data_IF_396208856823
#
_entry.id   IF_396208856823
#
_cell.length_a   1.000
_cell.length_b   1.000
_cell.length_c   1.000
_cell.angle_alpha   90.00
_cell.angle_beta   90.00
_cell.angle_gamma   90.00
#
_symmetry.space_group_name_H-M   'P 1'
#
loop_
_entity.id
_entity.type
_entity.pdbx_description
1 polymer ?
#
# COMPACT_ATOMS: atom_id res chain seq x y z
N UNK A 1 32.13 -12.87 -22.75
CA UNK A 1 31.79 -12.31 -21.26
C UNK A 1 32.05 -13.70 -20.70
N UNK A 2 32.73 -14.15 -19.65
CA UNK A 2 33.10 -15.45 -19.42
C UNK A 2 31.82 -15.75 -18.03
N UNK A 3 31.66 -17.33 -18.26
CA UNK A 3 30.85 -17.95 -17.47
C UNK A 3 30.64 -17.49 -15.98
N UNK A 4 31.98 -17.19 -15.31
CA UNK A 4 31.66 -16.38 -13.82
C UNK A 4 31.25 -14.95 -14.06
N UNK A 5 31.37 -14.29 -14.91
CA UNK A 5 30.74 -12.91 -14.75
C UNK A 5 29.12 -12.86 -15.49
N UNK A 6 28.48 -14.21 -15.87
CA UNK A 6 27.40 -14.34 -15.97
C UNK A 6 26.61 -14.94 -14.64
N UNK A 7 26.60 -15.99 -14.06
CA UNK A 7 26.53 -16.28 -13.15
C UNK A 7 26.48 -15.37 -11.80
N UNK A 8 27.79 -14.80 -11.95
CA UNK A 8 27.78 -13.31 -10.71
C UNK A 8 26.77 -12.50 -11.17
N UNK A 9 25.68 -11.88 -12.10
CA UNK A 9 25.36 -11.19 -12.60
C UNK A 9 23.76 -11.63 -12.02
N UNK A 10 23.80 -13.28 -12.20
CA UNK A 10 22.30 -13.63 -12.16
C UNK A 10 22.16 -14.07 -10.79
N UNK A 11 23.23 -13.96 -10.01
CA UNK A 11 23.14 -13.97 -8.40
C UNK A 11 22.75 -12.57 -8.00
N UNK A 12 23.37 -11.38 -7.95
CA UNK A 12 23.40 -9.72 -7.93
C UNK A 12 21.55 -9.70 -8.22
N UNK A 13 21.53 -9.93 -9.66
CA UNK A 13 19.47 -10.27 -9.91
C UNK A 13 18.77 -10.42 -8.93
N UNK A 14 19.00 -11.88 -8.19
CA UNK A 14 18.45 -12.50 -7.42
C UNK A 14 18.47 -11.82 -6.43
N UNK A 15 19.47 -11.36 -5.68
CA UNK A 15 19.49 -10.72 -5.04
C UNK A 15 19.04 -9.58 -4.61
N UNK A 16 19.14 -8.57 -5.76
CA UNK A 16 18.02 -7.21 -5.50
C UNK A 16 16.31 -8.19 -5.61
N UNK A 17 16.09 -8.84 -6.42
CA UNK A 17 15.06 -9.10 -6.77
C UNK A 17 14.20 -9.81 -5.45
N UNK A 18 15.24 -10.49 -4.62
CA UNK A 18 14.72 -10.71 -3.39
C UNK A 18 14.75 -10.01 -2.16
N UNK A 19 16.03 -9.14 -2.36
CA UNK A 19 16.02 -7.79 -1.25
C UNK A 19 14.59 -6.72 -1.47
N UNK A 20 14.35 -6.18 -2.75
CA UNK A 20 12.84 -5.39 -3.21
C UNK A 20 11.82 -5.65 -2.44
N UNK A 21 11.61 -6.98 -1.88
CA UNK A 21 10.45 -7.14 -0.52
C UNK A 21 10.77 -6.79 0.80
N UNK A 22 11.70 -6.29 0.95
CA UNK A 22 12.69 -6.18 2.19
C UNK A 22 11.91 -4.50 2.76
N UNK A 23 11.96 -3.54 1.77
CA UNK A 23 11.40 -1.93 2.18
C UNK A 23 10.13 -1.81 1.92
N UNK A 24 9.55 -2.85 1.15
CA UNK A 24 7.83 -2.81 0.99
C UNK A 24 7.12 -3.45 2.04
N UNK A 25 7.69 -4.78 2.39
CA UNK A 25 7.97 -5.21 3.98
C UNK A 25 8.02 -4.42 5.01
N UNK A 26 8.97 -3.70 5.47
CA UNK A 26 8.83 -3.09 6.40
C UNK A 26 8.18 -1.84 6.22
N UNK A 27 7.79 -0.72 4.84
CA UNK A 27 6.82 -0.22 5.06
C UNK A 27 5.42 -0.97 5.73
N UNK A 28 4.77 -2.16 5.40
CA UNK A 28 3.16 -2.44 5.61
C UNK A 28 3.43 -3.07 7.43
N UNK A 29 4.88 -3.45 7.93
CA UNK A 29 4.97 -4.01 8.77
C UNK A 29 4.77 -2.47 9.94
N UNK A 30 5.89 -1.67 9.42
CA UNK A 30 5.51 -0.78 9.91
C UNK A 30 4.10 0.19 10.49
N UNK A 31 3.46 0.23 9.30
CA UNK A 31 2.15 1.24 9.69
C UNK A 31 1.22 0.21 10.09
N UNK A 32 0.78 -0.94 10.04
CA UNK A 32 0.34 -2.16 10.36
C UNK A 32 0.74 -2.12 12.35
N UNK A 33 1.85 -1.81 12.89
CA UNK A 33 2.74 -2.27 14.28
C UNK A 33 2.74 -0.82 14.72
N UNK A 34 1.89 0.73 14.49
CA UNK A 34 1.70 1.48 15.11
C UNK A 34 0.40 1.84 15.57
N UNK A 35 0.36 1.78 17.01
CA UNK A 35 -0.65 2.34 17.81
C UNK A 35 -0.91 3.80 17.71
N UNK A 36 -2.30 4.00 17.72
CA UNK A 36 -2.65 5.37 18.27
C UNK A 36 -2.07 5.63 19.39
N UNK A 37 -1.49 6.87 19.64
CA UNK A 37 -0.77 7.66 20.56
C UNK A 37 -1.61 8.54 21.37
N UNK A 38 -3.27 8.59 20.67
CA UNK A 38 -4.41 9.35 21.30
C UNK A 38 -5.47 9.03 20.29
N UNK A 39 -6.85 9.65 21.17
CA UNK A 39 -8.23 8.75 20.58
C UNK A 39 -9.12 10.16 20.85
N UNK A 40 -9.88 10.87 20.38
CA UNK A 40 -10.90 11.62 20.74
C UNK A 40 -12.34 11.26 20.19
N UNK A 41 -13.36 11.28 20.62
CA UNK A 41 -14.66 11.11 19.88
C UNK A 41 -15.27 12.29 19.36
N UNK A 42 -15.24 12.54 18.09
CA UNK A 42 -15.90 13.35 17.22
C UNK A 42 -17.50 13.32 17.66
N UNK A 43 -17.91 14.27 17.53
CA UNK A 43 -19.48 15.08 17.70
C UNK A 43 -20.27 14.52 16.51
N UNK A 44 -19.68 14.58 15.34
CA UNK A 44 -20.20 13.68 14.22
C UNK A 44 -20.66 14.92 13.24
N UNK A 45 -20.46 15.91 13.46
CA UNK A 45 -20.52 17.36 12.83
C UNK A 45 -19.05 18.31 12.04
N UNK A 46 -19.18 19.12 13.26
CA UNK A 46 -17.76 19.84 13.52
C UNK A 46 -17.11 20.25 14.58
N UNK A 47 -15.94 19.82 14.58
CA UNK A 47 -15.12 19.73 16.11
C UNK A 47 -13.65 20.28 15.32
N UNK A 48 -13.28 21.26 16.87
CA UNK A 48 -12.16 21.59 16.97
C UNK A 48 -11.43 20.40 18.34
N UNK A 49 -9.89 20.25 18.15
CA UNK A 49 -8.80 19.71 18.67
C UNK A 49 -8.14 20.41 18.76
N UNK A 50 -7.03 19.86 19.84
CA UNK A 50 -5.98 20.56 20.34
C UNK A 50 -5.30 19.09 20.65
N UNK A 51 -3.80 19.11 20.11
CA UNK A 51 -3.24 18.00 20.07
C UNK A 51 -1.63 18.09 20.54
N UNK A 52 -1.03 17.23 21.42
CA UNK A 52 0.51 17.64 21.57
C UNK A 52 1.22 16.36 21.04
N UNK A 53 2.23 16.52 20.21
CA UNK A 53 3.18 15.22 19.43
C UNK A 53 4.57 15.82 19.91
N UNK A 54 5.50 14.97 19.38
CA UNK A 54 6.93 15.13 19.28
C UNK A 54 7.15 16.31 17.79
N UNK A 55 7.40 17.04 18.52
CA UNK A 55 8.44 17.67 17.41
C UNK A 55 9.08 17.62 15.85
N UNK A 56 9.00 17.99 15.06
CA UNK A 56 10.12 17.62 13.68
C UNK A 56 9.42 16.20 13.45
N UNK A 57 8.78 15.35 13.71
CA UNK A 57 8.78 13.82 13.38
C UNK A 57 6.73 13.80 12.72
N UNK A 58 6.71 13.01 11.42
CA UNK A 58 6.28 13.11 10.71
C UNK A 58 4.77 12.15 11.72
N UNK A 59 3.61 12.89 11.48
CA UNK A 59 2.30 12.00 12.04
C UNK A 59 0.86 12.04 10.91
N UNK A 60 0.39 11.06 11.33
CA UNK A 60 -1.17 11.21 10.76
C UNK A 60 -1.96 11.15 11.49
N UNK A 61 -3.95 11.71 11.19
CA UNK A 61 -4.73 11.19 11.78
C UNK A 61 -5.34 10.49 10.86
N UNK A 62 -6.19 9.29 11.40
CA UNK A 62 -7.49 8.60 10.90
C UNK A 62 -8.60 8.58 11.55
N UNK A 63 -9.83 8.98 10.63
CA UNK A 63 -10.99 9.25 11.56
C UNK A 63 -11.28 7.29 11.53
N UNK A 64 -12.09 7.07 12.35
CA UNK A 64 -12.72 5.38 12.17
C UNK A 64 -14.28 5.90 12.72
N UNK A 65 -15.38 5.10 12.19
CA UNK A 65 -16.42 5.13 12.78
C UNK A 65 -17.44 3.70 12.10
N UNK A 66 -18.08 3.41 13.16
CA UNK A 66 -19.54 3.02 12.40
C UNK A 66 -20.40 3.20 11.92
N UNK A 67 -20.63 2.23 10.50
CA UNK A 67 -21.09 3.11 9.54
C UNK A 67 -22.18 1.82 9.33
N UNK A 68 -23.82 2.62 9.36
CA UNK A 68 -25.08 1.39 9.05
C UNK A 68 -25.66 2.11 7.66
N UNK A 69 -25.91 1.54 6.30
CA UNK A 69 -26.68 1.46 5.74
C UNK A 69 -27.94 0.74 5.25
N UNK A 70 -28.77 1.09 4.32
CA UNK A 70 -30.03 0.23 4.02
C UNK A 70 -29.14 -0.04 2.04
N UNK A 71 -27.79 1.02 1.85
CA UNK A 71 -27.57 0.32 0.54
C UNK A 71 -27.10 -0.27 0.20
N UNK A 72 -27.13 -0.95 -0.26
CA UNK A 72 -25.97 -2.55 -1.05
C UNK A 72 -25.51 -2.44 -2.64
N UNK A 73 -24.47 -3.22 -2.58
CA UNK A 73 -24.24 -3.31 -3.81
C UNK A 73 -23.34 -5.49 -4.11
N UNK A 74 -24.80 -5.94 -4.52
CA UNK A 74 -23.87 -7.30 -5.05
C UNK A 74 -22.59 -7.35 -5.52
N UNK A 75 -22.00 -8.00 -4.29
CA UNK A 75 -20.35 -8.54 -5.59
C UNK A 75 -20.46 -8.97 -6.62
N UNK A 76 -20.68 -9.07 -7.86
CA UNK A 76 -20.22 -9.28 -8.62
C UNK A 76 -18.99 -10.40 -9.47
N UNK A 77 -18.22 -9.97 -8.61
CA UNK A 77 -17.12 -10.99 -9.06
C UNK A 77 -16.62 -11.65 -7.41
N UNK A 78 -17.59 -12.22 -7.00
CA UNK A 78 -17.62 -13.39 -5.42
C UNK A 78 -18.57 -14.45 -6.29
N UNK A 79 -18.63 -15.59 -5.79
CA UNK A 79 -19.15 -16.96 -5.85
C UNK A 79 -20.27 -16.87 -5.29
N UNK A 80 -20.16 -16.18 -4.17
CA UNK A 80 -21.40 -16.43 -2.82
C UNK A 80 -22.28 -15.03 -3.44
N UNK A 81 -23.29 -15.13 -3.16
CA UNK A 81 -24.18 -13.81 -2.85
C UNK A 81 -24.05 -12.66 -1.89
N UNK A 82 -22.58 -12.43 -2.19
CA UNK A 82 -21.45 -11.14 -0.84
C UNK A 82 -22.49 -9.97 -1.59
N UNK A 83 -22.58 -8.95 -0.16
CA UNK A 83 -22.77 -7.38 -0.93
C UNK A 83 -22.05 -6.73 0.33
N UNK A 84 -22.12 -5.50 -0.75
CA UNK A 84 -21.15 -4.80 -0.17
C UNK A 84 -22.08 -2.97 0.16
N UNK A 85 -21.83 -3.15 1.68
CA UNK A 85 -22.70 -2.17 1.86
C UNK A 85 -21.88 -0.68 1.57
N UNK A 86 -23.25 0.93 1.08
CA UNK A 86 -22.60 1.58 -0.01
C UNK A 86 -22.53 2.75 1.24
N UNK A 87 -21.95 3.43 1.37
CA UNK A 87 -21.58 4.87 2.04
C UNK A 87 -20.68 5.99 1.20
N UNK A 88 -21.28 6.78 1.93
CA UNK A 88 -19.94 8.32 1.47
C UNK A 88 -20.66 9.62 2.26
N UNK A 89 -18.93 9.49 2.92
CA UNK A 89 -18.96 10.84 3.76
C UNK A 89 -18.05 11.55 3.67
N UNK A 90 -18.67 13.01 3.08
CA UNK A 90 -17.92 14.16 2.89
C UNK A 90 -16.77 14.75 3.87
N UNK A 91 -15.21 14.42 4.31
CA UNK A 91 -14.61 15.14 5.35
C UNK A 91 -13.99 16.35 5.03
N UNK A 92 -13.95 17.31 5.46
CA UNK A 92 -13.18 18.24 5.38
C UNK A 92 -12.40 18.62 7.32
N UNK A 93 -11.17 18.78 6.42
CA UNK A 93 -9.92 19.34 7.87
C UNK A 93 -9.17 20.04 7.30
N UNK A 94 -8.59 21.11 8.77
CA UNK A 94 -7.23 22.02 8.28
C UNK A 94 -6.94 21.77 9.59
N UNK A 95 -5.12 21.43 9.71
CA UNK A 95 -4.28 21.27 10.64
C UNK A 95 -3.68 22.88 10.71
N UNK A 96 -3.67 23.11 11.62
CA UNK A 96 -2.34 24.19 12.26
C UNK A 96 -2.02 24.15 13.54
N UNK A 97 -0.52 25.40 13.15
CA UNK A 97 0.36 25.36 14.44
C UNK A 97 -0.42 26.14 15.84
N UNK A 98 0.36 26.57 16.53
CA UNK A 98 -0.55 27.33 17.62
C UNK A 98 -0.34 28.60 17.17
N UNK A 99 0.42 28.88 16.24
CA UNK A 99 0.18 30.44 15.89
C UNK A 99 -1.39 30.55 14.77
N UNK A 100 -1.45 29.58 14.25
CA UNK A 100 -2.86 29.34 13.37
C UNK A 100 -1.94 29.27 12.36
N UNK A 101 -0.96 29.36 12.28
CA UNK A 101 -0.15 28.99 10.25
C UNK A 101 -0.87 27.52 9.78
N UNK A 102 -1.19 27.21 8.86
CA UNK A 102 -2.46 26.01 7.81
C UNK A 102 -1.26 25.22 7.87
N UNK A 103 -0.57 24.11 7.96
CA UNK A 103 -0.36 22.85 7.94
C UNK A 103 -0.43 22.28 6.85
N UNK A 104 -1.98 21.83 6.73
CA UNK A 104 -2.83 21.53 5.76
C UNK A 104 -4.08 21.79 5.69
N UNK A 105 -4.79 21.46 4.59
CA UNK A 105 -5.73 21.74 4.59
C UNK A 105 -6.59 21.23 3.21
N UNK A 106 -7.60 20.27 3.64
CA UNK A 106 -8.29 19.42 2.63
C UNK A 106 -9.47 18.91 2.40
N UNK A 107 -10.17 18.94 1.26
CA UNK A 107 -11.89 18.02 1.66
C UNK A 107 -11.19 16.11 0.72
N UNK A 108 -11.65 15.43 1.95
CA UNK A 108 -11.57 13.85 1.50
C UNK A 108 -12.68 13.55 1.55
N UNK A 109 -13.63 12.38 1.42
CA UNK A 109 -14.41 11.69 1.12
C UNK A 109 -14.30 9.84 1.85
N UNK A 110 -15.11 9.83 3.06
CA UNK A 110 -14.91 8.24 3.38
C UNK A 110 -16.03 7.83 2.90
N UNK A 111 -15.64 6.75 1.50
CA UNK A 111 -16.86 6.34 0.68
C UNK A 111 -16.20 4.87 0.28
N UNK A 112 -17.58 4.08 0.38
CA UNK A 112 -17.01 2.85 -0.03
C UNK A 112 -16.73 2.07 -1.20
N UNK A 113 -16.32 2.99 -2.80
CA UNK A 113 -15.58 2.99 -3.28
C UNK A 113 -15.53 4.66 -3.72
N UNK A 114 -14.06 4.40 -3.85
CA UNK A 114 -13.70 5.78 -4.95
C UNK A 114 -13.27 7.39 -3.90
N UNK A 115 -13.39 6.98 -2.46
CA UNK A 115 -12.62 7.40 -1.45
C UNK A 115 -11.13 7.13 -1.38
N UNK A 116 -10.06 7.93 -0.38
CA UNK A 116 -8.93 7.17 -0.38
C UNK A 116 -8.59 5.93 0.33
N UNK A 117 -7.77 5.78 1.02
CA UNK A 117 -7.01 4.40 1.54
C UNK A 117 -8.25 4.30 2.96
N UNK A 118 -9.12 3.42 2.19
CA UNK A 118 -10.25 2.50 3.14
C UNK A 118 -10.20 1.25 4.01
N UNK A 119 -10.10 1.24 4.92
CA UNK A 119 -10.10 -0.17 5.56
C UNK A 119 -11.54 -0.67 6.14
N UNK A 120 -11.65 -1.20 6.08
CA UNK A 120 -12.94 -1.98 6.38
C UNK A 120 -12.55 -3.28 7.83
N UNK A 121 -13.71 -3.25 8.39
CA UNK A 121 -13.66 -4.62 9.38
C UNK A 121 -15.66 -4.95 9.82
N UNK A 122 -15.13 -5.51 10.57
CA UNK A 122 -16.62 -6.36 11.60
C UNK A 122 -17.91 -6.10 10.38
N UNK A 123 -17.74 -6.15 9.07
CA UNK A 123 -18.49 -6.05 8.01
C UNK A 123 -19.87 -7.48 8.13
N UNK A 124 -20.87 -6.94 8.30
CA UNK A 124 -22.09 -7.68 8.43
C UNK A 124 -23.43 -7.25 7.37
N UNK A 125 -23.40 -7.91 6.05
CA UNK A 125 -23.98 -6.71 5.20
C UNK A 125 -25.13 -8.19 4.69
N UNK A 126 -26.23 -7.55 4.06
CA UNK A 126 -26.96 -8.45 3.32
C UNK A 126 -27.89 -7.92 2.05
N UNK A 127 -28.70 -8.33 1.94
CA UNK A 127 -29.29 -7.65 0.38
C UNK A 127 -30.25 -6.66 1.09
N UNK A 128 -30.41 -6.18 1.99
CA UNK A 128 -31.39 -5.22 2.69
C UNK A 128 -30.06 -4.58 3.44
N UNK A 129 -29.14 -4.55 3.89
CA UNK A 129 -28.28 -3.47 4.18
C UNK A 129 -27.02 -3.94 4.81
N UNK A 130 -26.63 -2.98 5.82
CA UNK A 130 -25.29 -3.55 6.60
C UNK A 130 -24.85 -2.82 7.54
N UNK A 131 -24.08 -3.22 8.27
CA UNK A 131 -23.09 -2.72 9.48
C UNK A 131 -21.54 -2.66 9.17
N UNK A 132 -20.95 -1.58 9.13
CA UNK A 132 -19.46 -2.36 8.72
C UNK A 132 -18.14 -1.03 10.10
N UNK A 133 -17.52 -1.07 10.40
CA UNK A 133 -16.37 -0.38 10.63
C UNK A 133 -15.42 -0.05 9.75
N UNK A 134 -15.65 1.73 9.31
CA UNK A 134 -15.48 2.30 8.26
C UNK A 134 -14.04 3.34 9.19
N UNK A 135 -12.58 3.36 8.27
CA UNK A 135 -11.66 4.18 9.01
C UNK A 135 -10.91 4.85 7.27
N UNK A 136 -10.54 5.92 7.22
CA UNK A 136 -9.82 6.52 6.67
C UNK A 136 -8.47 7.67 6.96
N UNK A 137 -7.29 7.49 6.21
CA UNK A 137 -6.39 8.11 6.80
C UNK A 137 -6.70 9.49 6.32
N UNK A 138 -5.86 10.76 7.23
CA UNK A 138 -5.81 12.26 6.50
C UNK A 138 -4.45 11.74 5.88
N UNK A 139 -3.95 13.16 5.47
CA UNK A 139 -2.35 13.10 4.57
C UNK A 139 -1.14 13.19 5.80
N UNK A 140 -0.44 13.21 5.56
CA UNK A 140 0.48 12.85 6.81
C UNK A 140 1.76 14.57 6.73
N UNK A 141 1.54 14.78 8.03
CA UNK A 141 2.57 16.19 7.85
C UNK A 141 3.58 16.60 9.06
N UNK A 142 4.39 16.90 8.82
CA UNK A 142 5.41 17.12 10.05
C UNK A 142 5.29 18.04 11.76
N UNK A 143 5.27 17.60 12.36
CA UNK A 143 4.74 18.38 13.61
C UNK A 143 6.08 19.69 13.81
N UNK A 144 5.04 20.74 13.96
CA UNK A 144 5.74 22.33 14.06
C UNK A 144 6.87 22.18 15.56
N UNK A 145 8.05 23.09 14.89
CA UNK A 145 8.61 23.11 16.26
C UNK A 145 8.63 22.73 17.56
N UNK A 146 6.90 23.50 18.04
CA UNK A 146 6.40 23.83 19.35
C UNK A 146 6.12 22.31 19.90
N UNK A 147 5.83 21.35 18.72
CA UNK A 147 4.81 20.10 19.45
C UNK A 147 3.67 20.50 19.26
N UNK A 148 2.69 21.66 18.95
CA UNK A 148 1.13 21.68 18.95
C UNK A 148 0.33 21.97 17.68
N UNK A 149 -0.81 20.96 17.35
CA UNK A 149 -1.09 20.90 16.54
C UNK A 149 -3.14 20.91 16.95
N UNK A 150 -3.53 21.88 16.38
CA UNK A 150 -4.81 22.26 16.30
C UNK A 150 -5.47 21.72 14.94
N UNK A 151 -6.80 20.89 15.21
CA UNK A 151 -7.28 20.20 14.05
C UNK A 151 -8.86 20.64 14.27
N UNK A 152 -9.06 21.28 12.99
CA UNK A 152 -11.06 21.55 12.78
C UNK A 152 -11.21 20.15 11.80
N UNK A 153 -12.23 19.77 11.82
CA UNK A 153 -12.59 18.61 11.43
C UNK A 153 -14.19 18.53 11.13
N UNK A 154 -14.63 18.87 9.73
CA UNK A 154 -15.94 18.39 9.44
C UNK A 154 -16.88 17.53 9.19
N UNK A 155 -17.69 16.50 9.18
CA UNK A 155 -17.68 15.18 8.75
C UNK A 155 -19.79 15.56 8.15
N UNK A 156 -19.56 15.77 6.93
CA UNK A 156 -21.28 15.84 6.45
C UNK A 156 -21.58 14.76 6.20
N UNK A 157 -22.78 14.78 6.53
CA UNK A 157 -23.68 13.77 6.25
C UNK A 157 -24.17 13.03 5.13
N UNK A 158 -23.87 11.18 4.43
CA UNK A 158 -24.92 10.88 3.42
C UNK A 158 -25.57 11.16 3.17
N UNK A 159 -25.30 12.25 1.83
CA UNK A 159 -26.23 12.74 1.05
C UNK A 159 -26.65 11.51 0.08
N UNK A 160 -25.69 10.83 -0.08
CA UNK A 160 -25.83 9.61 -2.12
C UNK A 160 -26.45 8.39 -1.50
N UNK A 161 -25.83 7.68 -0.35
CA UNK A 161 -26.71 6.75 0.42
C UNK A 161 -27.66 6.39 1.22
N UNK A 162 -27.64 7.97 1.82
CA UNK A 162 -28.37 7.95 3.62
C UNK A 162 -27.85 6.73 4.43
N UNK A 163 -26.39 6.56 4.39
CA UNK A 163 -25.95 5.58 5.30
C UNK A 163 -25.85 6.79 6.60
N UNK A 164 -25.74 5.90 7.65
CA UNK A 164 -25.64 7.10 8.94
C UNK A 164 -24.16 6.49 9.44
N UNK A 165 -23.55 7.59 9.96
CA UNK A 165 -22.50 7.25 11.15
C UNK A 165 -22.51 7.45 12.70
N UNK A 166 -22.61 6.11 13.28
CA UNK A 166 -22.11 6.06 14.93
C UNK A 166 -20.64 5.78 15.02
N UNK A 167 -20.73 6.61 16.19
CA UNK A 167 -19.34 7.16 16.98
C UNK A 167 -18.01 7.55 16.44
N UNK A 168 -18.30 8.25 15.45
CA UNK A 168 -16.97 8.79 14.82
C UNK A 168 -15.16 9.09 16.39
N UNK A 169 -14.44 8.49 15.57
CA UNK A 169 -13.47 8.89 16.27
C UNK A 169 -11.99 9.16 15.57
N UNK A 170 -11.30 10.53 16.24
CA UNK A 170 -10.25 10.65 15.73
C UNK A 170 -8.96 10.23 15.97
N UNK A 171 -8.25 9.52 15.77
CA UNK A 171 -7.19 8.64 16.10
C UNK A 171 -5.54 9.75 15.58
N UNK A 172 -4.83 10.03 16.72
CA UNK A 172 -3.54 10.36 15.91
C UNK A 172 -2.26 9.56 15.91
N UNK A 173 -1.93 9.21 15.19
CA UNK A 173 -0.36 7.87 15.21
C UNK A 173 0.74 8.77 15.19
N UNK A 174 1.80 8.86 15.86
CA UNK A 174 3.49 9.50 16.08
C UNK A 174 3.88 7.97 15.51
N UNK A 175 5.14 8.34 14.89
CA UNK A 175 5.67 8.02 13.97
C UNK A 175 5.80 7.69 13.01
N UNK A 176 4.58 8.24 12.41
CA UNK A 176 4.88 7.90 10.93
C UNK A 176 6.32 8.03 10.07
N UNK A 177 6.32 6.92 9.29
CA UNK A 177 7.13 7.08 7.59
C UNK A 177 7.07 7.53 6.87
N UNK A 178 7.60 8.67 6.18
CA UNK A 178 7.67 8.89 4.43
C UNK A 178 7.59 7.38 3.70
N UNK A 179 6.81 6.95 3.52
CA UNK A 179 6.29 5.53 2.57
C UNK A 179 6.90 5.76 1.29
N UNK A 180 7.23 6.66 0.59
CA UNK A 180 7.56 6.87 -0.71
C UNK A 180 9.04 6.43 -1.35
N UNK A 181 9.76 6.54 -0.44
CA UNK A 181 11.26 6.56 -0.39
C UNK A 181 11.18 5.19 -0.60
N UNK A 182 11.00 4.44 0.55
CA UNK A 182 10.88 2.69 0.34
C UNK A 182 10.41 2.16 -0.64
N UNK A 183 9.10 2.26 -1.07
CA UNK A 183 8.25 1.93 -2.14
C UNK A 183 9.21 2.25 -3.07
N UNK A 184 9.13 3.51 -3.83
CA UNK A 184 10.40 3.60 -4.71
C UNK A 184 11.19 2.76 -4.83
N UNK A 185 12.22 2.96 -3.96
CA UNK A 185 13.55 1.91 -3.72
C UNK A 185 12.95 0.57 -3.68
N UNK A 186 12.08 -0.05 -3.75
CA UNK A 186 11.76 -1.65 -3.69
C UNK A 186 11.45 -1.65 -4.81
N UNK A 187 10.60 -0.72 -5.63
CA UNK A 187 10.05 -1.31 -7.02
C UNK A 187 11.68 -0.45 -8.28
N UNK A 188 12.27 0.08 -7.88
CA UNK A 188 13.08 -0.08 -8.22
C UNK A 188 14.62 -1.28 -8.65
N UNK A 189 14.64 -1.85 -7.48
CA UNK A 189 15.88 -2.79 -7.27
C UNK A 189 14.59 -3.86 -7.20
N UNK A 190 13.53 -3.98 -7.76
CA UNK A 190 12.89 -4.99 -8.41
C UNK A 190 13.15 -5.17 -9.65
N UNK A 191 12.71 -4.05 -10.52
CA UNK A 191 13.14 -4.17 -11.75
C UNK A 191 14.74 -3.82 -12.25
N UNK A 192 15.44 -3.45 -11.45
CA UNK A 192 17.07 -3.70 -11.58
C UNK A 192 17.11 -5.25 -11.56
N UNK A 193 16.62 -5.76 -10.45
CA UNK A 193 16.77 -7.61 -10.74
C UNK A 193 16.20 -8.08 -11.08
N UNK A 194 15.32 -7.95 -11.85
CA UNK A 194 13.99 -8.62 -12.94
C UNK A 194 15.03 -8.13 -14.34
N UNK A 195 15.55 -7.10 -14.80
CA UNK A 195 15.95 -6.91 -16.06
C UNK A 195 17.58 -7.24 -15.95
N UNK A 196 18.24 -7.36 -15.01
CA UNK A 196 19.21 -8.35 -15.25
C UNK A 196 19.39 -10.39 -15.10
N UNK A 197 18.20 -10.46 -14.28
CA UNK A 197 17.77 -11.71 -14.01
C UNK A 197 17.29 -12.48 -15.49
N UNK A 198 16.48 -11.78 -16.39
CA UNK A 198 16.16 -12.28 -17.51
C UNK A 198 16.46 -12.04 -18.69
N UNK A 199 17.21 -10.81 -18.86
CA UNK A 199 18.53 -10.67 -19.58
C UNK A 199 19.22 -11.39 -19.67
N UNK A 200 19.93 -12.26 -19.03
CA UNK A 200 21.48 -12.69 -18.66
C UNK A 200 20.57 -14.57 -18.80
N UNK A 201 18.99 -14.86 -18.07
CA UNK A 201 18.83 -16.28 -18.75
C UNK A 201 18.95 -16.17 -20.13
N UNK A 202 18.31 -15.55 -20.98
CA UNK A 202 18.27 -16.05 -22.02
C UNK A 202 19.23 -16.17 -23.00
N UNK A 203 20.06 -15.44 -22.78
CA UNK A 203 22.01 -15.46 -22.91
C UNK A 203 22.39 -16.95 -22.57
N UNK A 204 22.20 -17.38 -21.32
CA UNK A 204 22.55 -18.69 -20.82
C UNK A 204 22.11 -20.02 -21.16
N UNK A 205 20.43 -19.90 -21.59
CA UNK A 205 19.96 -20.37 -22.28
C UNK A 205 20.52 -21.15 -24.02
N UNK A 206 20.25 -19.93 -24.36
CA UNK A 206 21.37 -19.79 -25.73
C UNK A 206 22.62 -20.29 -25.62
N UNK A 207 23.25 -20.07 -24.90
CA UNK A 207 24.50 -21.26 -25.02
C UNK A 207 25.06 -22.27 -25.16
N UNK A 208 24.31 -22.91 -23.80
CA UNK A 208 23.91 -24.13 -23.75
C UNK A 208 23.03 -25.07 -24.81
N UNK A 209 22.11 -24.43 -25.33
CA UNK A 209 22.25 -24.96 -27.03
C UNK A 209 22.77 -24.90 -28.16
N UNK A 210 23.48 -24.55 -28.02
CA UNK A 210 24.97 -24.06 -28.96
C UNK A 210 25.91 -25.36 -28.61
N UNK A 211 26.15 -25.74 -27.67
CA UNK A 211 26.91 -26.45 -27.06
C UNK A 211 26.76 -28.29 -27.69
N UNK A 212 25.75 -28.66 -27.50
CA UNK A 212 25.37 -29.72 -27.71
C UNK A 212 24.83 -30.07 -29.13
N UNK A 213 24.77 -28.70 -30.25
CA UNK A 213 25.16 -29.04 -32.06
C UNK A 213 26.80 -29.51 -31.89
N UNK A 214 27.33 -28.78 -31.38
CA UNK A 214 29.03 -28.78 -31.22
C UNK A 214 29.25 -30.32 -31.45
N UNK A 215 29.07 -31.00 -30.38
CA UNK A 215 29.30 -31.94 -29.71
C UNK A 215 28.77 -33.67 -30.52
N UNK A 216 27.92 -33.41 -31.31
CA UNK A 216 26.94 -34.45 -31.91
C UNK A 216 27.64 -34.41 -33.17
N UNK A 217 27.91 -33.07 -34.09
CA UNK A 217 29.07 -32.77 -35.65
C UNK A 217 30.22 -33.69 -35.08
N UNK A 218 30.67 -33.82 -34.19
CA UNK A 218 32.45 -34.46 -34.11
C UNK A 218 32.03 -35.64 -34.17
N UNK A 219 30.64 -36.41 -33.94
CA UNK A 219 31.01 -37.96 -33.49
C UNK A 219 30.24 -38.45 -34.48
N UNK A 220 29.60 -37.73 -35.31
CA UNK A 220 29.10 -37.86 -36.86
C UNK A 220 30.10 -38.50 -37.71
N UNK A 221 31.70 -37.78 -37.68
CA UNK A 221 32.86 -37.71 -38.58
C UNK A 221 33.88 -39.23 -38.27
N UNK A 222 33.67 -39.54 -37.40
CA UNK A 222 34.74 -40.95 -36.89
C UNK A 222 33.97 -42.53 -37.42
N UNK A 223 32.90 -42.39 -37.90
CA UNK A 223 32.71 -43.86 -38.31
C UNK A 223 33.00 -44.40 -39.20
N UNK A 224 33.72 -43.99 -40.16
CA UNK A 224 34.17 -43.84 -41.80
C UNK A 224 35.46 -44.97 -42.27
N UNK A 225 36.55 -45.28 -41.19
CA UNK A 225 37.75 -45.76 -41.28
C UNK A 225 37.67 -47.46 -41.10
N UNK A 226 36.67 -48.32 -41.72
CA UNK A 226 37.61 -49.93 -41.29
C UNK A 226 36.57 -50.77 -42.25
N UNK A 227 37.29 -50.84 -43.69
CA UNK A 227 36.98 -52.35 -44.51
C UNK A 227 37.84 -51.77 -45.20
N UNK A 228 38.50 -53.05 -45.31
CA UNK A 228 40.07 -53.49 -46.64
C UNK A 228 41.03 -53.75 -46.27
N UNK A 229 41.77 -54.80 -45.98
CA UNK A 229 42.57 -55.42 -46.80
C UNK A 229 42.03 -57.21 -45.82
#
# INVERSE_FOLDING_TARGET
MNQSTAIALLLIGLLLFLGSFAPIGYVIYHEAMIDPSENVSLSGSSDDFSFQASPGTLVRFKVKAEITTSSVQEDQDSFDDEYLARFKFPISYTISDASGSVLISEDIVMAWKGGGSISKSNENTTSTGGTLTASTSLDKFTVPADGSINIAIEISPDTTYEASMASPQLHLYEGAIDDTWYIVSGVVMFFCGFHSGDGWFYLFCNEFSTSEYSTTASRAGDGRRRGFA
#
